data_IF_482154013470
#
_entry.id   IF_482154013470
#
_cell.length_a   1.000
_cell.length_b   1.000
_cell.length_c   1.000
_cell.angle_alpha   90.00
_cell.angle_beta   90.00
_cell.angle_gamma   90.00
#
_symmetry.space_group_name_H-M   'P 1'
#
loop_
_entity.id
_entity.type
_entity.pdbx_description
1 polymer ?
#
# COMPACT_ATOMS: atom_id res chain seq x y z
N UNK A 1 -14.28 -1.23 -14.70
CA UNK A 1 -13.08 -0.92 -14.26
C UNK A 1 -13.25 -1.19 -12.97
N UNK A 2 -12.17 -2.32 -13.03
CA UNK A 2 -11.51 -2.74 -11.33
C UNK A 2 -11.04 -1.63 -10.58
N UNK A 3 -11.93 -1.80 -9.68
CA UNK A 3 -11.34 -0.20 -8.35
C UNK A 3 -10.41 -0.59 -8.35
N UNK A 4 -9.68 0.60 -8.22
CA UNK A 4 -8.21 0.60 -7.25
C UNK A 4 -7.63 0.46 -6.00
N UNK A 5 -7.02 -0.27 -5.58
CA UNK A 5 -6.79 -0.30 -3.93
C UNK A 5 -7.13 0.62 -3.14
N UNK A 6 -6.52 2.22 -3.82
CA UNK A 6 -6.41 3.51 -3.07
C UNK A 6 -8.34 3.78 -3.35
N UNK A 7 -9.23 3.26 -4.13
CA UNK A 7 -10.29 3.76 -4.20
C UNK A 7 -11.42 2.66 -3.08
N UNK A 8 -10.76 1.68 -2.85
CA UNK A 8 -11.38 0.27 -2.04
C UNK A 8 -11.51 0.60 -0.76
N UNK A 9 -10.02 1.34 -0.63
CA UNK A 9 -9.81 1.45 0.77
C UNK A 9 -9.84 2.99 1.73
N UNK A 10 -10.23 3.41 0.91
CA UNK A 10 -9.91 4.99 0.87
C UNK A 10 -11.27 5.48 1.97
N UNK A 11 -11.02 6.15 3.18
CA UNK A 11 -11.69 6.70 4.34
C UNK A 11 -12.46 7.61 3.47
N UNK A 12 -13.76 7.45 3.84
CA UNK A 12 -15.02 8.84 3.65
C UNK A 12 -14.40 10.10 4.41
N UNK A 13 -14.72 11.21 3.43
CA UNK A 13 -14.91 12.53 4.42
C UNK A 13 -15.38 12.80 5.57
N UNK A 14 -15.09 13.06 6.72
CA UNK A 14 -16.26 12.90 8.20
C UNK A 14 -15.74 11.64 9.06
N UNK A 15 -16.75 11.60 9.76
CA UNK A 15 -17.06 10.91 10.75
C UNK A 15 -16.56 9.03 10.37
N UNK A 16 -15.69 8.13 10.72
CA UNK A 16 -16.02 6.64 10.36
C UNK A 16 -16.03 6.05 11.21
N UNK A 17 -16.73 5.12 10.89
CA UNK A 17 -17.33 3.65 12.14
C UNK A 17 -16.41 2.53 11.80
N UNK A 18 -15.40 2.49 12.41
CA UNK A 18 -14.58 1.24 12.69
C UNK A 18 -14.91 0.59 12.82
N UNK A 19 -16.13 0.20 13.46
CA UNK A 19 -16.25 -1.27 13.70
C UNK A 19 -17.37 -1.97 12.36
N UNK A 20 -17.60 -1.30 11.67
CA UNK A 20 -17.97 -1.53 10.30
C UNK A 20 -16.97 -2.32 9.35
N UNK A 21 -16.05 -2.06 9.49
CA UNK A 21 -14.70 -2.38 8.27
C UNK A 21 -14.13 -3.96 9.19
N UNK A 22 -14.26 -4.79 8.05
CA UNK A 22 -13.72 -6.56 8.54
C UNK A 22 -12.23 -6.41 8.78
N UNK A 23 -11.65 -6.52 9.55
CA UNK A 23 -9.99 -6.95 10.07
C UNK A 23 -9.55 -8.19 9.27
N UNK A 24 -10.88 -8.48 8.54
CA UNK A 24 -10.25 -10.06 7.84
C UNK A 24 -10.50 -10.07 6.12
N UNK A 25 -11.09 -8.72 5.52
CA UNK A 25 -11.50 -8.68 4.14
C UNK A 25 -10.19 -8.44 3.33
N UNK A 26 -10.58 -8.88 2.31
CA UNK A 26 -9.37 -8.73 1.79
C UNK A 26 -9.59 -7.78 0.45
N UNK A 27 -10.03 -6.62 0.37
CA UNK A 27 -10.74 -6.26 -0.78
C UNK A 27 -9.89 -5.76 -2.25
N UNK A 28 -10.55 -6.44 -3.48
CA UNK A 28 -9.46 -5.96 -4.82
C UNK A 28 -8.79 -7.41 -4.45
N UNK A 29 -8.54 -8.50 -3.80
CA UNK A 29 -7.90 -9.43 -4.28
C UNK A 29 -8.66 -10.77 -3.91
N UNK A 30 -8.90 -11.70 -5.33
CA UNK A 30 -9.81 -12.76 -5.09
C UNK A 30 -8.85 -13.63 -5.44
N UNK A 31 -8.26 -13.74 -4.58
CA UNK A 31 -6.99 -15.12 -4.88
C UNK A 31 -5.95 -15.69 -3.41
N UNK A 32 -5.74 -17.21 -3.04
CA UNK A 32 -5.02 -17.40 -2.25
C UNK A 32 -3.67 -17.10 -1.90
N UNK A 33 -3.58 -17.29 -0.90
CA UNK A 33 -2.01 -16.62 0.15
C UNK A 33 -0.79 -16.94 -0.87
N UNK A 34 -0.46 -18.10 -1.57
CA UNK A 34 0.17 -18.37 -2.61
C UNK A 34 0.21 -17.26 -3.54
N UNK A 35 -0.87 -16.92 -4.71
CA UNK A 35 -0.88 -15.97 -5.38
C UNK A 35 -0.60 -14.29 -4.29
N UNK A 36 -1.18 -14.31 -3.61
CA UNK A 36 -0.79 -12.96 -2.89
C UNK A 36 0.61 -12.79 -2.58
N UNK A 37 1.67 -14.03 -2.46
CA UNK A 37 3.22 -13.88 -1.88
C UNK A 37 3.65 -13.24 -3.25
N UNK A 38 2.82 -14.27 -4.49
CA UNK A 38 3.47 -13.90 -5.89
C UNK A 38 3.49 -12.73 -6.11
N UNK A 39 2.16 -11.93 -5.89
CA UNK A 39 1.56 -10.77 -6.87
C UNK A 39 2.84 -9.80 -6.10
N UNK A 40 2.97 -9.75 -4.27
CA UNK A 40 3.73 -9.17 -3.81
C UNK A 40 5.34 -9.24 -3.82
N UNK A 41 5.76 -10.39 -4.66
CA UNK A 41 7.01 -10.45 -5.37
C UNK A 41 7.36 -9.79 -6.54
N UNK A 42 6.05 -9.85 -7.32
CA UNK A 42 5.94 -9.11 -8.69
C UNK A 42 5.87 -7.50 -8.65
N UNK A 43 5.56 -6.54 -7.70
CA UNK A 43 5.41 -5.71 -7.56
C UNK A 43 6.84 -4.99 -7.00
N UNK A 44 7.86 -5.73 -6.99
CA UNK A 44 8.88 -5.61 -5.60
C UNK A 44 9.74 -4.59 -7.44
N UNK A 45 9.79 -5.22 -8.40
CA UNK A 45 10.81 -4.96 -9.50
C UNK A 45 10.30 -3.35 -9.96
N UNK A 46 9.20 -3.38 -10.24
CA UNK A 46 8.33 -1.68 -10.82
C UNK A 46 8.62 -0.59 -9.70
N UNK A 47 8.23 -1.19 -8.51
CA UNK A 47 8.26 0.04 -6.86
C UNK A 47 9.42 0.16 -7.44
N UNK A 48 10.69 -0.29 -7.52
CA UNK A 48 12.27 -0.09 -7.22
C UNK A 48 12.76 0.90 -8.73
N UNK A 49 12.11 0.61 -9.49
CA UNK A 49 12.41 1.45 -11.23
C UNK A 49 11.29 3.00 -10.82
N UNK A 50 10.48 2.42 -10.13
CA UNK A 50 10.14 4.15 -10.23
C UNK A 50 10.67 4.80 -8.68
N UNK A 51 10.58 4.22 -7.20
CA UNK A 51 11.97 4.82 -6.64
C UNK A 51 13.48 5.22 -7.24
N UNK A 52 13.44 4.69 -7.98
CA UNK A 52 14.84 5.15 -8.95
C UNK A 52 14.38 6.64 -9.32
N UNK A 53 13.61 6.44 -10.30
CA UNK A 53 13.24 7.48 -10.79
C UNK A 53 12.50 8.69 -10.29
N UNK A 54 12.08 8.79 -8.89
CA UNK A 54 11.78 9.96 -8.23
C UNK A 54 13.11 10.33 -7.39
N UNK A 55 14.28 9.18 -7.17
CA UNK A 55 15.62 9.91 -6.53
C UNK A 55 16.07 10.72 -7.70
N UNK A 56 16.34 10.11 -8.91
CA UNK A 56 16.91 10.86 -10.39
C UNK A 56 16.48 12.09 -10.67
N UNK A 57 14.91 11.93 -10.65
CA UNK A 57 14.27 13.67 -10.50
C UNK A 57 14.51 14.57 -9.58
N UNK A 58 14.83 14.01 -8.10
CA UNK A 58 14.96 14.79 -7.47
C UNK A 58 16.68 15.29 -7.18
N UNK A 59 17.47 14.82 -8.08
CA UNK A 59 18.92 15.26 -8.54
C UNK A 59 18.69 16.21 -9.52
N UNK A 60 17.67 15.82 -10.34
CA UNK A 60 17.67 16.91 -11.47
C UNK A 60 16.55 18.37 -11.51
N UNK A 61 16.72 18.60 -10.22
CA UNK A 61 16.01 19.80 -9.90
C UNK A 61 14.85 19.26 -9.25
N UNK A 62 13.79 18.34 -9.44
CA UNK A 62 12.61 18.08 -8.91
C UNK A 62 12.43 18.27 -7.74
N UNK A 63 11.25 18.61 -7.37
CA UNK A 63 10.54 18.61 -5.48
C UNK A 63 9.29 17.42 -5.36
N UNK A 64 9.76 16.71 -6.19
CA UNK A 64 8.69 15.75 -5.92
C UNK A 64 9.20 14.70 -4.76
N UNK A 65 7.93 14.34 -3.75
CA UNK A 65 8.60 13.04 -2.46
C UNK A 65 7.32 12.54 -1.94
N UNK A 66 7.37 11.46 -1.48
CA UNK A 66 6.35 10.59 -0.83
C UNK A 66 6.21 10.43 0.29
N UNK A 67 5.20 10.54 1.79
CA UNK A 67 5.73 10.10 3.26
C UNK A 67 4.54 8.81 2.78
N UNK A 68 5.00 7.84 3.78
CA UNK A 68 4.70 7.14 4.13
C UNK A 68 4.37 6.91 5.40
N UNK A 69 2.45 6.93 5.94
CA UNK A 69 2.50 6.79 7.44
C UNK A 69 1.90 5.54 7.67
N UNK A 70 2.40 4.57 8.50
CA UNK A 70 2.29 3.68 9.15
C UNK A 70 1.63 3.93 10.37
N UNK A 71 0.75 3.31 10.81
CA UNK A 71 -0.30 3.22 11.99
C UNK A 71 -0.94 2.31 12.37
N UNK A 72 -1.22 1.94 13.43
CA UNK A 72 -2.04 0.55 13.79
C UNK A 72 -1.67 0.01 15.52
N UNK A 73 -2.05 -1.22 15.95
CA UNK A 73 -1.65 -1.10 17.08
C UNK A 73 -0.43 -2.01 17.36
N UNK A 74 0.03 -2.11 18.44
CA UNK A 74 0.71 -3.31 19.00
C UNK A 74 0.23 -5.02 18.34
N UNK A 75 1.30 -5.51 17.34
CA UNK A 75 1.26 -6.94 16.39
C UNK A 75 0.42 -6.68 15.52
N UNK A 76 0.52 -5.55 15.30
CA UNK A 76 -0.96 -5.48 13.87
C UNK A 76 0.34 -5.47 12.39
N UNK A 77 1.83 -6.04 12.68
CA UNK A 77 2.32 -6.26 11.56
C UNK A 77 2.77 -5.02 10.65
N UNK A 78 3.18 -3.81 11.65
CA UNK A 78 3.45 -2.54 10.63
C UNK A 78 5.13 -2.76 10.38
N UNK A 79 5.96 -3.62 11.39
CA UNK A 79 7.27 -3.67 11.12
C UNK A 79 7.62 -4.86 10.02
N UNK A 80 6.71 -5.59 9.51
CA UNK A 80 6.84 -6.01 8.33
C UNK A 80 6.59 -5.64 6.90
N UNK A 81 5.30 -4.60 7.50
CA UNK A 81 5.05 -4.00 5.61
C UNK A 81 6.24 -3.35 5.64
N UNK A 82 7.33 -3.12 6.76
CA UNK A 82 8.60 -2.09 6.05
C UNK A 82 9.93 -2.65 5.96
N UNK A 83 9.72 -4.07 6.38
CA UNK A 83 11.02 -4.74 5.66
C UNK A 83 11.07 -5.81 4.69
N UNK A 84 9.51 -5.66 3.94
CA UNK A 84 9.04 -6.56 2.57
C UNK A 84 8.74 -5.39 2.00
#
# INVERSE_FOLDING_TARGET
MTDSVAELLRLPLGPVDLAAIDPRGIPGFDADKAAGKRALAELGAPLADLQERLYAESKAGGSRRILIVLQGMDTSGKGGVVRH
#
